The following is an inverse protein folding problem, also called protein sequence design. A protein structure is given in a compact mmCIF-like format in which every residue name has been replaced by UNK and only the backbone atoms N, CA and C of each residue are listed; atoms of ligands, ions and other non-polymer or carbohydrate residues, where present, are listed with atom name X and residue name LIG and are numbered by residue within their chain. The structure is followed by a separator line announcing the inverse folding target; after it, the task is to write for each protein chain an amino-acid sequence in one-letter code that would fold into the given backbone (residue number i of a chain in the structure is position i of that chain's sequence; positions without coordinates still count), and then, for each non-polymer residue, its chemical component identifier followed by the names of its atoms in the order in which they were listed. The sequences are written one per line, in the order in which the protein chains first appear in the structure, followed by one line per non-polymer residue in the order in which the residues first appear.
data_IF_895257161498
#
_entry.id   IF_895257161498
#
_cell.length_a   1.000
_cell.length_b   1.000
_cell.length_c   1.000
_cell.angle_alpha   90.00
_cell.angle_beta   90.00
_cell.angle_gamma   90.00
#
_symmetry.space_group_name_H-M   'P 1'
#
loop_
_entity.id
_entity.type
_entity.pdbx_description
1 polymer ?
#
# COMPACT_ATOMS: atom_id res chain seq x y z
N UNK A 1 9.29 -11.61 -1.84
CA UNK A 1 9.17 -12.68 -3.47
C UNK A 1 9.56 -11.30 -4.38
N UNK A 2 8.57 -10.75 -4.77
CA UNK A 2 8.61 -9.73 -5.99
C UNK A 2 10.30 -9.18 -6.26
N UNK A 3 10.18 -8.22 -5.31
CA UNK A 3 10.95 -7.49 -4.97
C UNK A 3 12.61 -8.20 -5.03
N UNK A 4 12.99 -9.37 -4.33
CA UNK A 4 13.96 -10.27 -4.37
C UNK A 4 14.12 -10.85 -5.80
N UNK A 5 12.97 -11.10 -6.46
CA UNK A 5 13.45 -11.49 -7.66
C UNK A 5 13.73 -10.84 -8.80
N UNK A 6 13.15 -9.26 -8.57
CA UNK A 6 12.96 -8.46 -9.65
C UNK A 6 15.11 -8.05 -8.96
N UNK A 7 15.44 -8.15 -8.23
CA UNK A 7 17.19 -8.02 -8.03
C UNK A 7 17.13 -6.35 -7.62
N UNK A 8 16.08 -5.24 -7.65
CA UNK A 8 16.10 -3.73 -7.44
C UNK A 8 14.27 -3.72 -6.91
N UNK A 9 14.57 -2.29 -5.84
CA UNK A 9 13.57 -1.88 -5.79
C UNK A 9 12.48 -1.02 -6.57
N UNK A 10 10.94 -2.16 -5.83
CA UNK A 10 9.76 -1.56 -6.90
C UNK A 10 9.62 -0.27 -6.22
N UNK A 11 8.83 0.50 -7.70
CA UNK A 11 8.05 1.70 -6.92
C UNK A 11 7.10 1.63 -6.75
N UNK A 12 6.40 2.05 -5.55
CA UNK A 12 4.86 1.45 -5.25
C UNK A 12 3.88 2.88 -4.70
N UNK A 13 2.59 2.64 -4.81
CA UNK A 13 1.94 3.44 -4.50
C UNK A 13 0.85 2.70 -3.71
N UNK A 14 -0.05 2.94 -2.83
CA UNK A 14 -1.11 2.43 -2.00
C UNK A 14 -2.20 2.70 -3.48
N UNK A 15 -3.20 1.37 -3.58
CA UNK A 15 -4.49 1.35 -4.52
C UNK A 15 -5.11 2.55 -3.74
N UNK A 16 -5.84 3.12 -4.72
CA UNK A 16 -6.92 4.51 -3.58
C UNK A 16 -8.39 3.90 -4.99
N UNK A 17 -9.06 4.34 -4.27
CA UNK A 17 -10.35 4.46 -5.21
C UNK A 17 -11.19 5.60 -5.01
N UNK A 18 -11.54 6.08 -5.72
CA UNK A 18 -12.25 7.72 -5.87
C UNK A 18 -13.35 7.74 -5.03
N UNK A 19 -13.86 6.73 -4.72
CA UNK A 19 -15.46 6.55 -4.14
C UNK A 19 -15.02 6.15 -2.73
N UNK A 20 -13.77 5.99 -2.25
CA UNK A 20 -13.72 5.58 -1.00
C UNK A 20 -13.77 4.46 -0.43
N UNK A 21 -14.46 3.07 -1.25
CA UNK A 21 -15.42 1.76 -1.50
C UNK A 21 -13.46 0.64 -1.13
N UNK A 22 -13.83 1.05 0.10
CA UNK A 22 -12.99 -0.18 0.93
C UNK A 22 -12.52 -1.39 0.38
N UNK A 23 -13.55 -2.37 -0.17
CA UNK A 23 -13.20 -3.66 -1.15
C UNK A 23 -12.24 -3.49 -2.22
N UNK A 24 -12.71 -2.47 -2.83
CA UNK A 24 -11.63 -1.69 -4.01
C UNK A 24 -10.48 -1.76 -3.85
N UNK A 25 -9.88 -1.44 -2.55
CA UNK A 25 -8.79 -1.33 -2.42
C UNK A 25 -8.04 -2.42 -1.44
N UNK A 26 -8.62 -3.16 -1.53
CA UNK A 26 -8.29 -4.82 -0.52
C UNK A 26 -8.26 -6.30 -1.05
N UNK A 27 -9.82 -6.08 -1.42
CA UNK A 27 -9.90 -6.89 -1.99
C UNK A 27 -9.41 -7.60 -3.81
N UNK A 28 -8.56 -8.74 -3.88
CA UNK A 28 -8.11 -8.84 -4.74
C UNK A 28 -8.71 -8.89 -6.63
N UNK A 29 -10.23 -10.01 -6.21
CA UNK A 29 -11.05 -10.27 -7.32
C UNK A 29 -11.92 -8.63 -7.60
N UNK A 30 -12.19 -8.14 -6.55
CA UNK A 30 -12.67 -6.45 -7.05
C UNK A 30 -11.59 -5.36 -7.55
N UNK A 31 -10.46 -5.57 -7.29
CA UNK A 31 -8.87 -4.55 -7.95
C UNK A 31 -8.94 -5.28 -9.16
N UNK A 32 -9.02 -6.56 -9.80
CA UNK A 32 -9.12 -7.17 -10.80
C UNK A 32 -10.40 -6.79 -11.63
N UNK A 33 -11.47 -6.87 -11.14
CA UNK A 33 -12.77 -5.68 -11.57
C UNK A 33 -12.45 -4.66 -12.32
N UNK A 34 -11.74 -3.53 -11.19
CA UNK A 34 -11.69 -2.23 -11.69
C UNK A 34 -10.56 -2.08 -12.41
N UNK A 35 -9.31 -2.47 -12.05
CA UNK A 35 -8.39 -1.97 -12.52
C UNK A 35 -7.47 -3.13 -13.50
N UNK A 36 -8.30 -4.45 -13.89
CA UNK A 36 -7.67 -5.38 -14.61
C UNK A 36 -7.61 -4.72 -15.98
N UNK A 37 -7.99 -4.01 -16.80
CA UNK A 37 -8.10 -3.52 -18.14
C UNK A 37 -7.00 -2.35 -18.59
N UNK A 38 -6.17 -1.95 -16.97
CA UNK A 38 -5.07 -0.78 -16.87
C UNK A 38 -4.20 -1.34 -16.22
N UNK A 39 -4.16 -2.81 -15.67
CA UNK A 39 -3.13 -3.27 -14.48
C UNK A 39 -2.68 -4.71 -15.33
N UNK A 40 -1.33 -4.67 -15.89
CA UNK A 40 -0.76 -5.61 -16.48
C UNK A 40 -1.27 -6.75 -15.73
N UNK A 41 -1.01 -6.95 -14.37
CA UNK A 41 -1.01 -8.32 -13.85
C UNK A 41 -1.84 -7.56 -12.11
N UNK A 42 -2.68 -8.42 -11.86
CA UNK A 42 -3.15 -8.77 -10.40
C UNK A 42 -2.85 -9.60 -9.36
N UNK A 43 -2.19 -10.00 -8.58
CA UNK A 43 -1.42 -10.67 -7.63
C UNK A 43 -2.28 -10.86 -6.64
N UNK A 44 -3.11 -12.25 -6.59
CA UNK A 44 -3.68 -12.65 -5.13
C UNK A 44 -2.82 -12.99 -4.46
N UNK A 45 -3.02 -11.80 -3.32
CA UNK A 45 -2.44 -12.48 -1.79
C UNK A 45 -3.18 -12.26 -0.72
N UNK A 46 -4.09 -12.85 -0.94
CA UNK A 46 -5.64 -12.54 -0.16
C UNK A 46 -6.20 -11.06 0.30
N UNK A 47 -6.87 -11.05 0.77
CA UNK A 47 -8.02 -9.86 1.17
C UNK A 47 -6.61 -8.71 2.17
N UNK A 48 -6.59 -7.15 1.46
CA UNK A 48 -5.60 -6.37 2.18
C UNK A 48 -6.15 -5.92 3.51
N UNK A 49 -5.08 -5.60 4.49
CA UNK A 49 -5.52 -4.53 5.54
C UNK A 49 -6.00 -2.91 4.98
N UNK A 50 -6.89 -2.50 5.94
CA UNK A 50 -7.44 -0.90 5.76
C UNK A 50 -6.13 0.11 6.54
N UNK A 51 -5.74 -0.54 7.40
CA UNK A 51 -4.57 0.42 8.52
C UNK A 51 -3.29 0.81 7.47
N UNK A 52 -2.89 1.80 7.09
CA UNK A 52 -2.08 2.23 6.12
C UNK A 52 -0.73 1.90 6.99
N UNK A 53 0.94 2.54 6.14
CA UNK A 53 1.69 2.38 7.19
C UNK A 53 1.93 3.63 7.49
N UNK A 54 2.73 3.80 8.85
CA UNK A 54 3.09 4.91 9.15
C UNK A 54 4.38 5.48 8.51
N UNK A 55 4.55 6.62 8.48
CA UNK A 55 5.46 7.23 7.84
C UNK A 55 6.11 8.62 8.59
N UNK A 56 7.81 8.55 9.19
CA UNK A 56 8.24 9.22 9.97
C UNK A 56 8.92 9.27 8.81
N UNK A 57 9.11 11.06 8.99
CA UNK A 57 10.06 12.12 8.43
C UNK A 57 11.61 12.02 9.50
N UNK A 58 12.55 10.72 8.79
CA UNK A 58 13.97 11.67 9.57
C UNK A 58 14.58 12.31 9.36
N UNK A 59 14.34 13.28 8.37
CA UNK A 59 15.42 14.18 7.67
C UNK A 59 16.05 15.60 8.54
N UNK A 60 15.27 15.22 9.77
CA UNK A 60 15.91 16.72 10.98
C UNK A 60 16.32 15.57 12.01
N UNK A 61 17.38 16.77 13.22
CA UNK A 61 17.52 15.74 14.25
C UNK A 61 16.31 14.63 15.08
N UNK A 62 15.07 15.54 14.97
CA UNK A 62 14.05 14.64 15.72
C UNK A 62 13.16 14.20 14.70
N UNK A 63 12.83 12.80 14.63
CA UNK A 63 11.90 11.96 13.84
C UNK A 63 10.48 13.23 14.27
N UNK A 64 10.14 13.34 12.44
CA UNK A 64 8.05 13.64 13.18
C UNK A 64 7.41 12.58 12.04
N UNK A 65 6.56 12.29 12.79
CA UNK A 65 5.23 11.21 12.13
C UNK A 65 4.92 12.39 11.19
N UNK A 66 4.44 12.18 10.39
CA UNK A 66 4.12 12.91 9.31
C UNK A 66 2.92 11.67 8.91
N UNK A 67 2.81 10.61 9.15
CA UNK A 67 1.02 10.32 9.37
C UNK A 67 1.67 8.72 10.32
N UNK A 68 0.39 8.84 11.72
CA UNK A 68 0.31 7.72 12.20
C UNK A 68 -0.48 6.49 11.51
N UNK A 69 -0.04 4.94 11.22
CA UNK A 69 -0.33 3.76 10.70
C UNK A 69 -0.54 2.88 11.75
N UNK A 70 -0.26 1.50 11.17
CA UNK A 70 -0.48 0.05 11.67
C UNK A 70 0.94 0.20 12.69
N UNK A 71 1.70 0.72 12.22
CA UNK A 71 2.90 0.77 13.20
C UNK A 71 2.95 1.64 14.46
N UNK A 72 2.37 1.58 15.57
CA UNK A 72 1.67 2.30 16.28
C UNK A 72 3.41 2.80 17.19
N UNK A 73 3.86 4.06 17.13
CA UNK A 73 5.02 5.04 17.84
C UNK A 73 4.40 6.04 18.66
N UNK A 74 5.38 5.57 20.12
CA UNK A 74 5.19 6.44 20.99
C UNK A 74 6.49 7.20 21.42
N UNK A 75 6.51 8.32 21.61
CA UNK A 75 7.49 9.25 21.88
C UNK A 75 6.95 9.21 23.15
#
# INVERSE_FOLDING_TARGET
EIVVQLGNPVLSTSVKDENDEIEYTTDPELIHEKWGEIADVVIDGGVGGLDPSTVVDCTFHDPEITRQGKGVLKF
#
